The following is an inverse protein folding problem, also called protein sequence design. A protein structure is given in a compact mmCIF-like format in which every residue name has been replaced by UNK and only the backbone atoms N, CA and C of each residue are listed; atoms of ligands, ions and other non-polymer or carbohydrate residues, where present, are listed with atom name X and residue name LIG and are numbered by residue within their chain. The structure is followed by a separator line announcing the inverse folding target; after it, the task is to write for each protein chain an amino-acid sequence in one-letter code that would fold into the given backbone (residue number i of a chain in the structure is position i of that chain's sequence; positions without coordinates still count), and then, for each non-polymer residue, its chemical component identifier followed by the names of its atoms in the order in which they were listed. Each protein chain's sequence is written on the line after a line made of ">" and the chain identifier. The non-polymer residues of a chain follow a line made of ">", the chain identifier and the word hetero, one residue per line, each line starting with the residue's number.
data_IF_917669962427
#
_entry.id   IF_917669962427
#
_cell.length_a   1.000
_cell.length_b   1.000
_cell.length_c   1.000
_cell.angle_alpha   90.00
_cell.angle_beta   90.00
_cell.angle_gamma   90.00
#
_symmetry.space_group_name_H-M   'P 1'
#
loop_
_entity.id
_entity.type
_entity.pdbx_description
1 polymer ?
#
# COMPACT_ATOMS: atom_id res chain seq x y z
N UNK A 1 4.48 -19.73 8.82
CA UNK A 1 4.46 -17.95 9.48
C UNK A 1 4.70 -16.93 8.79
N UNK A 2 3.84 -15.82 8.46
CA UNK A 2 4.31 -15.29 7.23
C UNK A 2 5.48 -14.43 8.06
N UNK A 3 6.69 -14.14 6.55
CA UNK A 3 7.62 -13.93 7.09
C UNK A 3 7.44 -12.25 7.88
N UNK A 4 8.15 -11.94 8.66
CA UNK A 4 8.49 -10.64 10.04
C UNK A 4 8.65 -9.50 9.11
N UNK A 5 8.97 -9.76 8.06
CA UNK A 5 9.84 -8.78 6.23
C UNK A 5 8.34 -8.24 6.12
N UNK A 6 7.31 -9.42 5.73
CA UNK A 6 6.27 -9.51 4.69
C UNK A 6 5.25 -8.63 5.49
N UNK A 7 4.96 -8.88 7.00
CA UNK A 7 4.02 -8.28 7.74
C UNK A 7 4.06 -6.51 7.95
N UNK A 8 5.77 -6.39 8.11
CA UNK A 8 6.45 -4.79 7.65
C UNK A 8 6.25 -4.01 6.32
N UNK A 9 6.65 -4.81 5.66
CA UNK A 9 6.20 -4.32 4.27
C UNK A 9 4.44 -3.83 4.01
N UNK A 10 3.66 -4.72 4.46
CA UNK A 10 2.09 -4.59 4.61
C UNK A 10 1.96 -3.29 5.68
N UNK A 11 2.25 -3.49 6.54
CA UNK A 11 1.93 -2.11 7.27
C UNK A 11 2.82 -0.63 6.94
N UNK A 12 3.79 -0.59 6.24
CA UNK A 12 4.37 0.73 5.45
C UNK A 12 3.54 0.68 4.38
N UNK A 13 3.29 -0.02 3.37
CA UNK A 13 2.08 0.32 2.28
C UNK A 13 0.99 0.57 2.53
N UNK A 14 0.20 0.50 3.96
CA UNK A 14 -1.09 0.59 4.86
C UNK A 14 -0.78 1.95 4.98
N UNK A 15 0.33 2.77 5.65
CA UNK A 15 0.30 3.79 6.10
C UNK A 15 0.63 4.62 4.96
N UNK A 16 1.52 4.75 4.08
CA UNK A 16 1.83 5.36 2.84
C UNK A 16 0.24 5.34 1.93
N UNK A 17 -0.29 4.52 1.55
CA UNK A 17 -1.47 4.83 1.20
C UNK A 17 -2.45 5.64 2.09
N UNK A 18 -2.52 5.13 3.38
CA UNK A 18 -3.54 6.29 4.19
C UNK A 18 -2.86 7.70 4.45
N UNK A 19 -1.84 7.93 4.08
CA UNK A 19 -0.97 8.83 3.86
C UNK A 19 -1.04 9.59 2.25
N UNK A 20 -1.33 9.50 1.69
CA UNK A 20 -1.56 9.99 0.17
C UNK A 20 -2.63 9.64 -0.21
N UNK A 21 -3.96 8.95 0.40
CA UNK A 21 -4.76 9.21 0.39
C UNK A 21 -6.06 10.58 0.98
N UNK A 22 -5.21 10.61 1.94
CA UNK A 22 -5.90 12.17 2.90
C UNK A 22 -5.13 13.22 2.18
N UNK A 23 -4.16 12.96 1.19
CA UNK A 23 -3.32 14.35 0.37
C UNK A 23 -4.43 14.07 -0.67
N UNK A 24 -4.76 13.42 -1.11
CA UNK A 24 -5.68 13.25 -2.90
C UNK A 24 -6.71 13.89 -1.82
N UNK A 25 -7.65 13.56 -0.84
CA UNK A 25 -9.20 13.71 -0.18
C UNK A 25 -9.08 15.78 0.05
N UNK A 26 -7.85 16.34 0.58
CA UNK A 26 -7.83 17.22 0.85
C UNK A 26 -7.88 19.03 -0.38
N UNK A 27 -7.81 17.61 -1.70
CA UNK A 27 -7.88 18.89 -3.19
C UNK A 27 -6.28 19.66 -2.91
N UNK A 28 -5.52 18.46 -2.44
CA UNK A 28 -4.35 19.58 -2.64
C UNK A 28 -3.43 19.71 -3.92
N UNK A 29 -2.77 20.32 -4.34
CA UNK A 29 -2.42 20.80 -5.60
C UNK A 29 -1.47 19.63 -5.96
N UNK A 30 -0.83 19.26 -5.41
CA UNK A 30 -0.20 18.01 -5.88
C UNK A 30 -0.81 16.63 -5.76
N UNK A 31 -2.61 16.93 -6.28
CA UNK A 31 -3.46 15.63 -6.26
C UNK A 31 -2.99 14.60 -7.68
N UNK A 32 -2.66 15.04 -8.62
CA UNK A 32 -2.32 13.99 -9.32
C UNK A 32 -1.36 13.20 -8.92
N UNK A 33 -0.27 13.85 -8.27
CA UNK A 33 1.33 13.21 -7.91
C UNK A 33 0.51 12.13 -6.63
N UNK A 34 -0.15 12.57 -5.77
CA UNK A 34 -0.93 11.65 -5.34
C UNK A 34 -1.43 10.40 -5.56
N UNK A 35 -2.18 10.71 -6.76
CA UNK A 35 -3.30 9.83 -7.37
C UNK A 35 -2.20 8.43 -7.70
N UNK A 36 -0.96 9.12 -8.51
CA UNK A 36 -0.17 8.42 -9.01
C UNK A 36 0.22 7.27 -7.97
N UNK A 37 0.80 7.93 -7.14
CA UNK A 37 1.66 6.95 -6.05
C UNK A 37 0.42 6.28 -5.33
N UNK A 38 -0.97 6.57 -5.45
CA UNK A 38 -2.03 5.63 -4.98
C UNK A 38 -2.01 4.12 -5.90
N UNK A 39 -1.85 4.23 -7.28
CA UNK A 39 -2.16 3.44 -8.36
C UNK A 39 -0.72 2.11 -7.85
N UNK A 40 0.36 3.48 -7.91
CA UNK A 40 1.42 2.15 -7.63
C UNK A 40 1.78 1.44 -5.98
N UNK A 41 1.20 2.57 -5.18
CA UNK A 41 1.23 1.41 -4.00
C UNK A 41 0.35 0.66 -3.89
N UNK A 42 -1.29 0.42 -4.54
CA UNK A 42 -2.37 -0.61 -4.57
C UNK A 42 -1.44 -1.71 -5.47
N UNK A 43 -0.95 -1.30 -6.63
CA UNK A 43 -0.56 -2.47 -7.46
C UNK A 43 1.29 -2.99 -6.52
N UNK A 44 1.68 -2.21 -5.70
CA UNK A 44 2.92 -2.99 -5.24
C UNK A 44 2.00 -4.21 -3.93
N UNK A 45 0.77 -3.15 -3.45
CA UNK A 45 0.94 -4.48 -2.57
C UNK A 45 -0.07 -5.50 -3.18
N UNK A 46 -0.91 -5.41 -4.26
CA UNK A 46 -1.31 -6.07 -5.24
C UNK A 46 -0.37 -8.01 -5.81
N UNK A 47 0.53 -7.31 -6.03
CA UNK A 47 1.99 -8.31 -6.47
C UNK A 47 2.50 -8.86 -5.20
N UNK A 48 3.05 -8.30 -4.13
CA UNK A 48 3.38 -8.84 -2.92
C UNK A 48 2.13 -9.93 -2.63
N UNK A 49 1.19 -9.72 -1.97
CA UNK A 49 -0.46 -10.38 -1.77
C UNK A 49 0.22 -11.57 -3.09
N UNK A 50 -0.06 -11.89 -4.31
CA UNK A 50 0.29 -12.43 -5.34
C UNK A 50 1.54 -13.76 -5.32
N UNK A 51 2.28 -12.87 -5.15
CA UNK A 51 3.70 -13.45 -5.55
C UNK A 51 5.05 -14.13 -4.27
N UNK A 52 4.66 -12.98 -2.84
CA UNK A 52 5.08 -13.08 -1.60
C UNK A 52 4.42 -13.69 -0.61
N UNK A 53 3.53 -13.31 -0.34
CA UNK A 53 2.44 -13.34 0.48
C UNK A 53 1.96 -15.03 0.86
N UNK A 54 2.16 -15.62 1.73
CA UNK A 54 1.44 -17.27 2.04
C UNK A 54 -0.23 -17.04 1.58
N UNK A 55 -0.71 -17.58 0.12
CA UNK A 55 -1.84 -17.71 -0.28
C UNK A 55 -3.21 -17.73 0.93
N UNK A 56 -2.57 -17.53 2.28
CA UNK A 56 -4.16 -17.61 3.03
C UNK A 56 -3.62 -16.55 4.40
N UNK A 57 -2.50 -15.73 4.49
CA UNK A 57 -2.44 -14.64 4.98
C UNK A 57 -2.99 -13.24 5.17
N UNK A 58 -3.98 -13.00 5.85
CA UNK A 58 -4.51 -11.81 5.64
C UNK A 58 -3.58 -10.52 6.03
N UNK A 59 -3.37 -9.88 5.72
CA UNK A 59 -2.29 -8.33 6.66
C UNK A 59 -3.76 -7.26 7.13
N UNK A 60 -3.61 -7.27 8.06
CA UNK A 60 -4.90 -6.19 8.79
C UNK A 60 -4.42 -4.67 8.80
#
# INVERSE_FOLDING_TARGET
>A
MPNEFSVKIHDYLSRKIAEAEKAVACEDEHSPFYRGQLEELHWMRAWLKENVDLKDFTYY
#
